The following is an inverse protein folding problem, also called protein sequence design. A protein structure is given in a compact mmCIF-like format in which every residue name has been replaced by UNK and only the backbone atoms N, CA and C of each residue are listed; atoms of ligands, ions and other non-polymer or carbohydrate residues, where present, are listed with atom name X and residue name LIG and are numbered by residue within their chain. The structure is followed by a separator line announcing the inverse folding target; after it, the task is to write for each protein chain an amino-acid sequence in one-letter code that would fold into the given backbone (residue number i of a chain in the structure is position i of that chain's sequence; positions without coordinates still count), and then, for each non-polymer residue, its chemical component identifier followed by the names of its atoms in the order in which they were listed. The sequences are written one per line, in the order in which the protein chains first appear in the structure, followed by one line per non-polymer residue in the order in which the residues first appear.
data_IF_210098344244
#
_entry.id   IF_210098344244
#
_cell.length_a   1.000
_cell.length_b   1.000
_cell.length_c   1.000
_cell.angle_alpha   90.00
_cell.angle_beta   90.00
_cell.angle_gamma   90.00
#
_symmetry.space_group_name_H-M   'P 1'
#
loop_
_entity.id
_entity.type
_entity.pdbx_description
1 polymer ?
#
# COMPACT_ATOMS: atom_id res chain seq x y z
N UNK A 1 25.49 8.92 -15.11
CA UNK A 1 25.22 9.47 -13.55
C UNK A 1 25.22 9.04 -12.65
N UNK A 2 25.94 8.77 -11.78
CA UNK A 2 25.91 7.89 -10.41
C UNK A 2 24.55 7.85 -9.62
N UNK A 3 24.01 7.02 -10.13
CA UNK A 3 22.69 7.11 -8.89
C UNK A 3 23.09 6.97 -7.20
N UNK A 4 22.52 8.31 -6.61
CA UNK A 4 23.34 8.39 -5.44
C UNK A 4 22.08 7.37 -4.63
N UNK A 5 22.52 6.39 -3.72
CA UNK A 5 21.30 5.56 -3.12
C UNK A 5 20.69 6.70 -2.54
N UNK A 6 19.28 6.68 -2.69
CA UNK A 6 18.12 7.44 -2.17
C UNK A 6 17.70 6.44 -0.46
N UNK A 7 17.81 7.71 0.12
CA UNK A 7 17.80 7.29 2.20
C UNK A 7 16.02 7.38 2.56
N UNK A 8 15.62 6.85 3.42
CA UNK A 8 14.72 7.40 3.92
C UNK A 8 14.16 8.90 4.11
N UNK A 9 15.06 9.67 4.19
CA UNK A 9 15.37 11.33 4.51
C UNK A 9 14.75 11.72 3.01
N UNK A 10 15.15 11.14 1.92
CA UNK A 10 14.32 11.64 0.34
C UNK A 10 13.06 11.59 0.31
N UNK A 11 12.90 10.44 0.82
CA UNK A 11 11.24 10.19 0.69
C UNK A 11 10.82 11.64 1.79
N UNK A 12 11.04 11.10 3.33
CA UNK A 12 10.29 11.87 4.05
C UNK A 12 10.14 13.42 3.29
N UNK A 13 11.21 13.91 2.76
CA UNK A 13 11.12 15.25 2.39
C UNK A 13 10.23 15.54 0.99
N UNK A 14 9.95 14.23 0.56
CA UNK A 14 9.34 14.65 -1.39
C UNK A 14 8.25 13.92 -1.13
N UNK A 15 7.75 13.36 -0.08
CA UNK A 15 6.15 12.72 0.39
C UNK A 15 5.21 14.36 0.62
N UNK A 16 4.43 14.62 -0.01
CA UNK A 16 3.32 15.84 0.48
C UNK A 16 2.54 15.67 1.52
N UNK A 17 1.72 14.53 1.62
CA UNK A 17 0.78 13.24 2.07
C UNK A 17 0.84 11.98 2.16
N UNK A 18 0.44 11.58 3.56
CA UNK A 18 0.07 10.05 3.59
C UNK A 18 -1.38 9.84 3.28
N UNK A 19 -1.86 9.18 3.08
CA UNK A 19 -3.72 8.71 3.47
C UNK A 19 -4.04 7.19 3.31
N UNK A 20 -5.04 6.70 3.60
CA UNK A 20 -4.92 5.57 3.17
C UNK A 20 -5.53 5.14 2.02
N UNK A 21 -5.50 3.43 2.24
CA UNK A 21 -6.05 3.28 0.48
C UNK A 21 -6.05 1.47 0.70
N UNK A 22 -7.20 1.21 0.15
CA UNK A 22 -7.35 0.16 -0.34
C UNK A 22 -6.73 -0.71 -1.78
N UNK A 23 -5.81 -1.42 -1.51
CA UNK A 23 -5.47 -2.33 -2.53
C UNK A 23 -6.76 -3.72 -2.81
N UNK A 24 -6.80 -3.04 -4.23
CA UNK A 24 -7.66 -4.67 -4.62
C UNK A 24 -6.57 -5.28 -5.88
N UNK A 25 -6.25 -6.39 -5.31
CA UNK A 25 -5.64 -7.42 -5.99
C UNK A 25 -6.52 -8.35 -6.88
N UNK A 26 -6.06 -8.76 -7.87
CA UNK A 26 -6.56 -9.57 -8.83
C UNK A 26 -5.38 -10.66 -9.67
N UNK A 27 -5.87 -11.95 -9.69
CA UNK A 27 -4.85 -13.02 -10.18
C UNK A 27 -5.12 -13.29 -11.46
N UNK A 28 -4.75 -13.06 -12.50
CA UNK A 28 -4.76 -13.27 -14.38
C UNK A 28 -4.13 -14.63 -14.25
N UNK A 29 -3.34 -15.18 -13.42
CA UNK A 29 -2.77 -16.68 -13.67
C UNK A 29 -3.32 -17.65 -12.37
N UNK A 30 -3.82 -18.71 -12.70
CA UNK A 30 -4.16 -19.54 -11.77
C UNK A 30 -2.79 -19.75 -10.88
N UNK A 31 -3.49 -19.74 -9.34
CA UNK A 31 -2.51 -20.05 -8.43
C UNK A 31 -2.75 -21.64 -8.41
N UNK A 32 -1.77 -22.30 -9.31
CA UNK A 32 -1.55 -23.39 -8.71
C UNK A 32 -0.24 -24.03 -8.27
N UNK A 33 0.41 -25.01 -7.60
CA UNK A 33 1.80 -25.28 -7.19
C UNK A 33 2.26 -25.22 -8.23
N UNK A 34 3.39 -24.57 -7.97
CA UNK A 34 4.85 -24.05 -9.31
C UNK A 34 4.47 -22.54 -9.76
N UNK A 35 3.31 -21.70 -9.09
CA UNK A 35 3.31 -20.41 -9.48
C UNK A 35 4.56 -20.12 -8.73
N UNK A 36 5.38 -18.92 -9.72
CA UNK A 36 6.36 -18.48 -8.92
C UNK A 36 5.86 -17.03 -9.17
N UNK A 37 7.35 -16.25 -8.37
CA UNK A 37 7.17 -14.82 -8.03
C UNK A 37 7.74 -14.36 -9.10
N UNK A 38 8.09 -14.80 -10.12
CA UNK A 38 8.42 -14.04 -11.90
C UNK A 38 6.96 -13.75 -12.24
N UNK A 39 5.97 -15.05 -12.46
CA UNK A 39 4.23 -14.76 -12.50
C UNK A 39 3.60 -13.84 -11.88
N UNK A 40 4.28 -13.71 -10.50
CA UNK A 40 3.64 -12.39 -9.66
C UNK A 40 3.83 -11.32 -10.43
N UNK A 41 5.76 -10.68 -10.95
CA UNK A 41 5.92 -9.71 -11.77
C UNK A 41 5.44 -9.64 -12.85
N UNK A 42 5.48 -10.47 -13.67
CA UNK A 42 4.60 -11.02 -15.03
C UNK A 42 3.43 -10.27 -14.66
N UNK A 43 2.14 -10.65 -14.06
CA UNK A 43 0.95 -10.80 -13.76
C UNK A 43 0.72 -8.91 -12.98
N UNK A 44 1.70 -8.14 -13.21
CA UNK A 44 1.52 -6.54 -12.90
C UNK A 44 1.35 -6.79 -11.14
N UNK A 45 2.24 -7.46 -10.83
CA UNK A 45 2.15 -7.72 -8.94
C UNK A 45 0.79 -7.39 -8.41
N UNK A 46 0.07 -8.30 -9.24
CA UNK A 46 -1.60 -8.72 -9.06
C UNK A 46 -2.83 -7.22 -9.18
N UNK A 47 -1.85 -6.08 -9.54
CA UNK A 47 -2.67 -4.71 -9.56
C UNK A 47 -4.22 -4.90 -10.21
N UNK A 48 -5.24 -4.44 -9.46
CA UNK A 48 -6.05 -5.06 -10.16
C UNK A 48 -6.87 -2.91 -9.86
N UNK A 49 -7.43 -2.29 -8.91
CA UNK A 49 -7.65 -1.52 -8.57
C UNK A 49 -7.25 -0.38 -6.91
N UNK A 50 -7.21 0.71 -7.10
CA UNK A 50 -7.08 1.14 -5.91
C UNK A 50 -8.40 2.35 -5.27
N UNK A 51 -8.44 1.71 -3.88
CA UNK A 51 -9.26 2.99 -3.53
C UNK A 51 -8.91 3.61 -2.53
N UNK A 52 -8.46 5.12 -2.86
CA UNK A 52 -7.88 6.18 -2.07
C UNK A 52 -8.78 6.84 -1.47
N UNK A 53 -8.64 6.81 0.22
CA UNK A 53 -9.81 7.82 0.97
C UNK A 53 -9.27 8.61 2.76
N UNK A 54 -10.50 8.81 3.22
CA UNK A 54 -10.69 9.49 4.16
C UNK A 54 -9.36 10.42 4.32
N UNK A 55 -8.46 10.96 5.23
CA UNK A 55 -7.89 12.21 5.79
C UNK A 55 -6.70 12.13 5.24
N UNK A 56 -6.20 12.79 4.44
CA UNK A 56 -4.87 12.98 4.13
C UNK A 56 -3.92 13.80 5.34
N UNK A 57 -2.52 13.12 5.81
CA UNK A 57 -2.13 13.65 6.98
C UNK A 57 -0.61 14.08 6.28
N UNK A 58 0.43 15.04 7.02
CA UNK A 58 1.67 14.83 6.42
C UNK A 58 2.93 14.36 7.49
N UNK A 59 3.61 13.48 6.87
CA UNK A 59 4.68 13.06 7.95
C UNK A 59 4.93 13.30 9.30
N UNK A 60 5.06 15.01 9.35
CA UNK A 60 5.55 14.95 10.66
C UNK A 60 4.25 15.24 11.30
N UNK A 61 2.70 14.89 11.67
CA UNK A 61 2.09 14.86 11.79
C UNK A 61 1.60 13.80 12.59
N UNK A 62 1.98 12.52 11.90
CA UNK A 62 1.43 11.03 12.65
C UNK A 62 3.14 10.06 12.91
N UNK A 63 2.96 9.15 13.22
CA UNK A 63 4.15 8.38 13.52
C UNK A 63 3.66 7.07 12.56
N UNK A 64 4.32 7.39 11.21
CA UNK A 64 3.76 6.39 10.15
C UNK A 64 4.45 4.79 10.13
N UNK A 65 5.19 4.83 11.54
CA UNK A 65 5.76 3.16 11.63
C UNK A 65 4.62 2.80 12.85
N UNK A 66 3.54 3.07 13.05
CA UNK A 66 2.91 2.79 14.33
C UNK A 66 1.14 3.29 13.96
N UNK A 67 0.68 3.60 12.71
CA UNK A 67 -0.39 3.65 12.29
C UNK A 67 -1.13 2.07 12.50
N UNK A 68 -2.14 2.07 12.77
CA UNK A 68 -3.38 1.16 12.88
C UNK A 68 -3.92 1.07 11.99
N UNK A 69 -4.36 -0.22 11.66
CA UNK A 69 -5.56 -0.61 10.65
C UNK A 69 -6.16 -1.22 10.67
N UNK A 70 -7.35 -1.72 10.64
CA UNK A 70 -8.48 -2.71 11.12
C UNK A 70 -9.36 -2.34 9.62
N UNK A 71 -10.10 -3.54 9.00
CA UNK A 71 -10.25 -3.97 7.80
C UNK A 71 -12.01 -4.88 8.36
N UNK A 72 -13.17 -4.38 8.13
CA UNK A 72 -13.91 -4.96 8.27
C UNK A 72 -14.79 -5.72 7.00
N UNK A 73 -15.21 -6.46 7.00
CA UNK A 73 -16.71 -6.76 6.03
C UNK A 73 -17.76 -7.30 6.72
N UNK A 74 -18.72 -6.80 5.29
CA UNK A 74 -20.31 -6.77 6.27
C UNK A 74 -20.35 -6.37 7.75
N UNK A 75 -19.68 -5.32 8.36
CA UNK A 75 -20.15 -4.73 9.56
C UNK A 75 -19.11 -5.95 10.48
N UNK A 76 -18.13 -6.85 10.33
CA UNK A 76 -17.51 -7.59 10.97
C UNK A 76 -16.19 -7.47 11.13
N UNK A 77 -15.39 -7.41 12.20
CA UNK A 77 -13.85 -7.01 12.12
C UNK A 77 -13.30 -8.61 11.33
N UNK A 78 -12.46 -8.10 10.23
CA UNK A 78 -11.69 -9.69 9.72
C UNK A 78 -10.66 -9.85 10.26
N UNK A 79 -9.64 -8.47 10.24
CA UNK A 79 -8.33 -8.36 10.56
C UNK A 79 -7.77 -6.96 11.20
N UNK A 80 -7.15 -6.96 11.89
CA UNK A 80 -5.92 -5.59 12.06
C UNK A 80 -4.80 -5.67 12.24
N UNK A 81 -3.89 -4.65 11.70
CA UNK A 81 -2.33 -5.07 12.25
C UNK A 81 -1.66 -3.24 12.15
N UNK A 82 -0.46 -2.75 12.25
CA UNK A 82 -0.06 -1.63 12.09
C UNK A 82 0.80 -1.41 10.65
N UNK A 83 1.21 -0.76 10.53
CA UNK A 83 2.29 -0.32 9.43
C UNK A 83 3.76 -0.40 9.32
N UNK A 84 4.03 -1.18 10.70
CA UNK A 84 5.58 -1.26 11.44
C UNK A 84 5.77 -2.86 10.03
N UNK A 85 4.66 -3.31 10.20
CA UNK A 85 4.49 -4.88 9.37
C UNK A 85 5.01 -4.84 7.80
N UNK A 86 5.18 -3.43 6.84
CA UNK A 86 5.65 -3.14 6.20
C UNK A 86 7.09 -2.88 6.36
N UNK A 87 8.18 -3.56 6.24
CA UNK A 87 9.22 -3.53 6.25
C UNK A 87 9.90 -2.60 7.41
N UNK A 88 9.36 -2.67 8.24
CA UNK A 88 9.43 -1.87 9.86
C UNK A 88 9.31 -0.12 9.60
N UNK A 89 9.23 0.10 8.56
CA UNK A 89 8.67 1.58 8.19
C UNK A 89 8.10 1.42 6.58
N UNK A 90 6.87 2.33 6.33
CA UNK A 90 6.37 2.42 4.80
C UNK A 90 7.60 3.22 4.28
N UNK A 91 7.69 4.51 4.69
CA UNK A 91 9.31 5.02 4.13
C UNK A 91 10.30 4.27 3.50
N UNK A 92 10.63 3.43 4.11
CA UNK A 92 11.98 1.97 3.70
C UNK A 92 11.09 1.28 2.68
N UNK A 93 9.92 1.12 2.06
CA UNK A 93 9.20 0.57 0.89
C UNK A 93 9.42 1.65 -0.07
N UNK A 94 9.20 2.60 0.02
CA UNK A 94 9.33 4.12 -1.26
C UNK A 94 11.03 4.21 -1.23
N UNK A 95 11.49 4.33 -0.52
CA UNK A 95 12.74 4.51 -0.65
C UNK A 95 13.80 3.11 -1.51
N UNK A 96 13.62 2.10 -0.95
CA UNK A 96 13.96 0.90 -2.07
C UNK A 96 12.51 0.79 -3.32
N UNK A 97 11.90 0.96 -3.81
CA UNK A 97 11.53 1.25 -4.63
C UNK A 97 12.41 2.49 -5.88
N UNK A 98 11.93 3.62 -5.33
CA UNK A 98 12.98 4.54 -5.96
C UNK A 98 14.00 4.28 -6.04
N UNK A 99 14.98 3.15 -5.18
CA UNK A 99 16.48 2.59 -6.05
C UNK A 99 16.48 1.74 -6.88
N UNK A 100 15.21 0.57 -7.14
CA UNK A 100 15.33 -0.08 -7.76
C UNK A 100 14.84 0.10 -9.25
N UNK A 101 13.81 1.56 -9.61
CA UNK A 101 13.60 2.53 -10.83
C UNK A 101 14.82 3.04 -11.34
N UNK A 102 15.28 3.39 -10.52
CA UNK A 102 16.55 3.97 -10.47
C UNK A 102 17.90 3.70 -11.27
N UNK A 103 18.00 1.97 -11.32
CA UNK A 103 18.67 0.93 -11.89
C UNK A 103 17.91 1.44 -13.89
N UNK A 104 16.73 0.76 -13.67
CA UNK A 104 16.07 1.36 -14.92
C UNK A 104 15.69 2.49 -15.34
N UNK A 105 16.69 3.80 -14.81
CA UNK A 105 16.89 4.97 -15.55
C UNK A 105 15.68 5.68 -15.60
N UNK A 106 14.66 4.81 -14.63
CA UNK A 106 12.94 6.06 -13.96
C UNK A 106 13.35 6.51 -12.99
N UNK A 107 11.96 7.35 -12.68
CA UNK A 107 11.78 8.28 -11.52
C UNK A 107 10.63 8.39 -11.10
N UNK A 108 10.11 8.66 -9.95
CA UNK A 108 8.65 9.16 -9.41
C UNK A 108 8.93 10.50 -9.52
N UNK A 109 7.83 11.17 -10.63
CA UNK A 109 7.48 12.29 -10.70
C UNK A 109 6.58 13.13 -9.36
N UNK A 110 6.87 14.31 -9.59
CA UNK A 110 5.55 15.23 -8.56
C UNK A 110 4.47 14.43 -8.63
N UNK A 111 3.45 14.62 -8.21
CA UNK A 111 1.92 13.59 -7.79
C UNK A 111 1.66 12.30 -8.09
N UNK A 112 2.98 11.73 -8.15
CA UNK A 112 2.57 10.44 -8.23
C UNK A 112 2.11 9.57 -7.03
N UNK A 113 1.41 9.14 -6.54
CA UNK A 113 1.00 8.07 -5.85
C UNK A 113 1.35 6.84 -5.74
N UNK A 114 2.12 6.22 -4.53
CA UNK A 114 2.97 5.25 -4.31
C UNK A 114 2.43 4.37 -3.16
N UNK A 115 1.75 3.04 -3.26
CA UNK A 115 1.55 2.13 -2.45
C UNK A 115 2.67 1.40 -1.84
N UNK A 116 2.85 1.74 -0.68
CA UNK A 116 3.40 1.19 0.43
C UNK A 116 3.89 -0.34 0.14
N UNK A 117 2.60 -1.03 0.49
CA UNK A 117 2.67 -2.48 0.62
C UNK A 117 1.69 -2.84 1.88
N UNK A 118 0.64 -3.86 1.92
CA UNK A 118 -0.36 -4.49 2.68
C UNK A 118 0.56 -4.25 4.12
N UNK A 119 -0.33 -4.30 5.18
CA UNK A 119 0.22 -4.65 6.33
C UNK A 119 -0.99 -5.49 6.90
N UNK A 120 -1.39 -6.08 6.05
CA UNK A 120 -2.74 -7.13 6.66
C UNK A 120 -2.49 -8.07 5.08
N UNK A 121 -3.15 -9.50 5.62
CA UNK A 121 -3.44 -10.57 4.60
C UNK A 121 -4.30 -10.48 3.56
N UNK A 122 -4.19 -10.27 2.32
CA UNK A 122 -5.62 -10.25 1.75
C UNK A 122 -6.61 -11.24 1.88
N UNK A 123 -7.70 -10.91 1.54
CA UNK A 123 -9.27 -11.13 2.03
C UNK A 123 -9.74 -11.46 0.77
N UNK A 124 -10.40 -12.46 0.21
CA UNK A 124 -11.24 -12.91 -1.08
C UNK A 124 -12.46 -11.73 -0.82
N UNK A 125 -13.26 -11.24 -1.80
CA UNK A 125 -13.69 -10.61 -2.38
C UNK A 125 -14.93 -11.51 -2.93
N UNK A 126 -16.21 -11.50 -2.38
CA UNK A 126 -17.61 -12.18 -2.83
C UNK A 126 -18.54 -10.76 -3.21
N UNK A 127 -19.28 -10.92 -4.14
CA UNK A 127 -20.38 -9.93 -4.73
C UNK A 127 -21.23 -9.95 -3.67
N UNK A 128 -21.65 -8.74 -3.49
CA UNK A 128 -22.23 -8.03 -2.24
C UNK A 128 -21.48 -7.83 -1.06
N UNK A 129 -20.34 -8.05 -1.05
CA UNK A 129 -19.77 -7.41 0.20
C UNK A 129 -19.45 -6.08 0.29
N UNK A 130 -19.62 -5.73 1.34
CA UNK A 130 -18.97 -4.26 1.98
C UNK A 130 -17.70 -4.16 2.86
N UNK A 131 -16.68 -3.57 2.43
CA UNK A 131 -15.50 -3.23 2.97
C UNK A 131 -15.07 -2.15 3.32
N UNK A 132 -14.95 -1.79 5.00
CA UNK A 132 -14.51 -0.65 5.30
C UNK A 132 -13.43 -0.96 5.97
N UNK A 133 -12.38 0.06 5.48
CA UNK A 133 -10.51 0.12 6.88
C UNK A 133 -10.95 1.13 7.15
N UNK A 134 -10.83 1.44 8.46
CA UNK A 134 -10.65 2.40 9.65
C UNK A 134 -9.00 2.78 10.04
N UNK A 135 -8.42 3.71 10.00
CA UNK A 135 -6.61 3.84 10.46
C UNK A 135 -7.18 5.26 11.62
N UNK A 136 -6.32 4.62 12.51
CA UNK A 136 -6.08 5.81 13.62
C UNK A 136 -5.55 7.36 13.67
N UNK A 137 -4.72 7.74 14.21
CA UNK A 137 -3.89 9.36 14.40
C UNK A 137 -4.50 10.31 13.40
N UNK A 138 -5.83 9.93 13.26
CA UNK A 138 -6.66 11.16 12.22
C UNK A 138 -6.62 10.80 11.02
N UNK A 139 -6.33 9.32 10.48
CA UNK A 139 -6.45 8.98 8.61
C UNK A 139 -8.01 8.94 8.41
N UNK A 140 -8.71 8.30 9.31
CA UNK A 140 -10.13 8.41 9.17
C UNK A 140 -10.18 6.81 8.43
N UNK A 141 -11.44 7.08 7.64
CA UNK A 141 -12.05 5.35 7.31
C UNK A 141 -11.95 5.63 5.75
N UNK A 142 -11.57 4.81 4.99
CA UNK A 142 -12.28 4.24 3.47
C UNK A 142 -12.95 3.12 3.33
N UNK A 143 -14.21 3.16 2.47
CA UNK A 143 -14.84 1.65 2.00
C UNK A 143 -15.00 1.43 0.75
N UNK A 144 -15.59 0.59 0.52
CA UNK A 144 -15.39 0.15 -1.01
C UNK A 144 -17.01 -0.80 -0.67
N UNK A 145 -17.72 -1.23 -1.94
CA UNK A 145 -18.81 -2.13 -2.06
C UNK A 145 -18.24 -2.87 -3.36
N UNK A 146 -19.02 -3.98 -3.50
CA UNK A 146 -18.62 -4.52 -4.35
C UNK A 146 -20.35 -5.54 -4.76
N UNK A 147 -20.64 -5.39 -5.91
CA UNK A 147 -21.31 -5.94 -7.01
C UNK A 147 -21.66 -6.89 -7.97
#
# INVERSE_FOLDING_TARGET
MKSSMRRAETVIRATDVVLPAIEIVDFRVERAPGLSVIDNIADLAFCGAVVLGANPRRLDQIDIRRVKGEISRNGTKELEDETSAVLGNPVTAVAWLANKLGEFGTSFEPGDTILTGSFVRVLPIEADDEFVCRFDQGLGEVSTSFV
#
